data_IF_084456823672
#
_entry.id   IF_084456823672
#
_cell.length_a   1.000
_cell.length_b   1.000
_cell.length_c   1.000
_cell.angle_alpha   90.00
_cell.angle_beta   90.00
_cell.angle_gamma   90.00
#
_symmetry.space_group_name_H-M   'P 1'
#
loop_
_entity.id
_entity.type
_entity.pdbx_description
1 polymer ?
#
# COMPACT_ATOMS: atom_id res chain seq x y z
N UNK A 1 -0.87 18.80 37.45
CA UNK A 1 -1.07 19.73 36.23
C UNK A 1 -2.00 19.27 35.67
N UNK A 2 -3.46 20.21 36.07
CA UNK A 2 -4.52 20.39 34.93
C UNK A 2 -3.92 20.28 33.71
N UNK A 3 -4.50 19.30 32.52
CA UNK A 3 -4.24 19.67 31.20
C UNK A 3 -5.73 20.54 30.75
N UNK A 4 -5.39 21.69 30.36
CA UNK A 4 -6.55 21.99 29.70
C UNK A 4 -6.98 21.81 28.42
N UNK A 5 -7.93 21.56 28.60
CA UNK A 5 -8.55 20.64 27.56
C UNK A 5 -8.26 22.09 26.06
N UNK A 6 -7.18 21.41 24.77
CA UNK A 6 -6.90 22.00 23.62
C UNK A 6 -8.64 22.42 22.86
N UNK A 7 -8.43 23.36 22.20
CA UNK A 7 -9.70 23.55 21.11
C UNK A 7 -8.84 23.26 19.54
N UNK A 8 -9.89 22.25 19.43
CA UNK A 8 -9.94 21.84 18.19
C UNK A 8 -10.80 22.28 17.21
N UNK A 9 -10.34 22.99 16.23
CA UNK A 9 -10.65 24.16 14.92
C UNK A 9 -11.26 23.38 13.91
N UNK A 10 -12.18 23.76 12.62
CA UNK A 10 -12.40 22.85 11.77
C UNK A 10 -11.10 23.12 10.86
N UNK A 11 -10.70 24.51 10.76
CA UNK A 11 -9.22 24.18 10.16
C UNK A 11 -8.07 23.35 10.02
N UNK A 12 -8.19 22.71 11.09
CA UNK A 12 -7.37 21.97 12.14
C UNK A 12 -7.05 20.20 11.65
N UNK A 13 -9.21 20.01 11.60
CA UNK A 13 -9.70 19.14 10.86
C UNK A 13 -9.27 18.78 9.44
N UNK A 14 -9.56 20.02 8.87
CA UNK A 14 -9.44 20.13 7.46
C UNK A 14 -8.47 19.65 6.85
N UNK A 15 -6.77 20.26 7.75
CA UNK A 15 -5.74 19.98 7.82
C UNK A 15 -4.86 18.52 7.85
N UNK A 16 -5.66 17.81 9.03
CA UNK A 16 -5.44 16.33 9.09
C UNK A 16 -5.85 15.68 7.81
N UNK A 17 -7.33 15.91 7.69
CA UNK A 17 -8.31 15.28 6.08
C UNK A 17 -6.97 15.28 5.25
N UNK A 18 -6.56 16.64 5.30
CA UNK A 18 -5.67 16.36 3.73
C UNK A 18 -4.12 16.04 3.47
N UNK A 19 -3.75 16.12 4.19
CA UNK A 19 -2.29 15.22 5.02
C UNK A 19 -2.24 13.70 5.30
N UNK A 20 -3.79 13.64 5.90
CA UNK A 20 -3.76 11.72 5.75
C UNK A 20 -4.37 11.26 4.28
N UNK A 21 -5.18 12.08 3.39
CA UNK A 21 -5.67 11.73 1.70
C UNK A 21 -3.82 11.61 1.16
N UNK A 22 -3.27 12.75 1.22
CA UNK A 22 -1.85 12.31 0.58
C UNK A 22 -0.68 11.19 1.11
N UNK A 23 -1.12 11.32 2.35
CA UNK A 23 -0.54 9.84 2.58
C UNK A 23 -0.84 8.33 2.24
N UNK A 24 -2.33 8.76 1.72
CA UNK A 24 -2.60 7.41 1.32
C UNK A 24 -3.89 6.89 2.26
N UNK A 25 -4.36 7.39 3.40
CA UNK A 25 -5.52 6.97 4.22
C UNK A 25 -6.56 6.80 3.59
N UNK A 26 -7.44 5.47 3.69
CA UNK A 26 -8.37 5.41 3.20
C UNK A 26 -9.89 5.95 3.72
N UNK A 27 -10.13 6.05 5.03
CA UNK A 27 -10.88 6.97 5.76
C UNK A 27 -10.68 7.49 6.64
N UNK A 28 -11.49 8.56 7.24
CA UNK A 28 -10.87 9.70 8.41
C UNK A 28 -12.47 9.80 9.12
N UNK A 29 -12.44 9.40 10.48
CA UNK A 29 -13.74 9.52 11.13
C UNK A 29 -13.45 10.43 12.03
N UNK A 30 -13.83 11.39 12.77
CA UNK A 30 -13.92 12.38 13.82
C UNK A 30 -15.15 11.80 15.01
N UNK A 31 -14.58 11.72 15.85
CA UNK A 31 -16.09 11.65 17.00
C UNK A 31 -16.49 12.94 17.97
N UNK A 32 -17.38 12.95 18.38
CA UNK A 32 -17.90 13.94 18.90
C UNK A 32 -16.96 14.43 20.17
N UNK A 33 -16.54 13.08 20.75
CA UNK A 33 -15.39 13.32 22.36
C UNK A 33 -14.13 14.13 21.53
N UNK A 34 -13.79 14.35 20.53
CA UNK A 34 -12.51 15.19 19.86
C UNK A 34 -11.90 14.20 19.07
N UNK A 35 -11.97 12.41 18.76
CA UNK A 35 -10.94 11.26 19.43
C UNK A 35 -10.56 11.68 17.08
N UNK A 36 -9.85 11.66 16.63
CA UNK A 36 -9.03 11.55 15.30
C UNK A 36 -9.02 10.05 14.85
N UNK A 37 -9.86 9.55 14.12
CA UNK A 37 -9.42 7.87 13.57
C UNK A 37 -8.85 7.96 12.34
N UNK A 38 -7.96 7.66 11.92
CA UNK A 38 -7.44 7.60 10.50
C UNK A 38 -7.09 6.27 10.24
N UNK A 39 -7.79 5.31 8.96
CA UNK A 39 -8.01 3.99 8.64
C UNK A 39 -7.04 3.88 7.74
N UNK A 40 -6.21 3.58 7.65
CA UNK A 40 -4.90 3.53 6.85
C UNK A 40 -5.64 2.49 5.21
N UNK A 41 -5.51 2.80 4.18
CA UNK A 41 -5.40 1.72 2.86
C UNK A 41 -4.80 1.02 3.08
N UNK A 42 -4.93 -0.64 3.08
CA UNK A 42 -3.92 -1.42 3.14
C UNK A 42 -3.00 -0.95 1.97
N UNK A 43 -1.69 -1.35 1.74
CA UNK A 43 -1.02 -0.90 0.93
C UNK A 43 -1.64 -2.28 -1.04
N UNK A 44 -1.65 -1.66 -1.96
CA UNK A 44 -2.06 -2.09 -3.22
C UNK A 44 -0.97 -3.21 -3.08
N UNK A 45 -1.05 -4.29 -2.68
CA UNK A 45 -0.59 -5.58 -3.57
C UNK A 45 -0.11 -5.27 -5.21
N UNK A 46 0.63 -4.96 -5.29
CA UNK A 46 0.76 -4.89 -7.07
C UNK A 46 1.54 -5.97 -7.06
N UNK A 47 1.12 -7.25 -7.93
CA UNK A 47 1.52 -8.49 -7.93
C UNK A 47 3.30 -7.96 -8.36
N UNK A 48 4.38 -8.62 -8.13
CA UNK A 48 5.48 -8.72 -8.72
C UNK A 48 5.34 -9.18 -10.26
N UNK A 49 5.00 -8.31 -11.44
CA UNK A 49 5.49 -8.95 -12.68
C UNK A 49 6.96 -9.78 -12.79
N UNK A 50 6.41 -11.03 -12.84
CA UNK A 50 7.02 -11.73 -13.16
C UNK A 50 8.58 -11.39 -13.81
N UNK A 51 10.12 -10.66 -13.44
CA UNK A 51 10.85 -10.27 -13.85
C UNK A 51 11.07 -10.94 -15.45
N UNK A 52 10.94 -10.13 -16.72
CA UNK A 52 10.86 -10.76 -17.93
C UNK A 52 12.25 -11.77 -18.44
N UNK A 53 13.07 -11.59 -17.58
CA UNK A 53 14.27 -12.07 -17.24
C UNK A 53 13.78 -13.70 -16.78
N UNK A 54 12.95 -14.00 -15.43
CA UNK A 54 12.82 -15.24 -15.10
C UNK A 54 11.69 -15.89 -16.28
N UNK A 55 11.15 -14.96 -16.94
CA UNK A 55 10.29 -16.02 -17.75
C UNK A 55 10.94 -16.61 -19.23
N UNK A 56 12.16 -15.32 -19.33
CA UNK A 56 12.85 -16.21 -20.55
C UNK A 56 13.73 -17.57 -20.12
N UNK A 57 14.09 -17.14 -18.88
CA UNK A 57 15.05 -18.39 -18.36
C UNK A 57 14.12 -19.68 -18.25
N UNK A 58 12.84 -19.78 -17.60
CA UNK A 58 12.54 -20.96 -17.92
C UNK A 58 12.01 -21.64 -19.19
N UNK A 59 11.82 -20.69 -19.93
CA UNK A 59 11.43 -21.11 -21.46
C UNK A 59 12.69 -21.65 -21.91
N UNK A 60 14.04 -20.93 -22.11
CA UNK A 60 15.21 -21.48 -22.38
C UNK A 60 15.32 -22.94 -21.97
N UNK A 61 15.26 -22.92 -20.68
CA UNK A 61 15.79 -24.34 -19.74
C UNK A 61 14.55 -25.46 -20.07
N UNK A 62 13.36 -25.15 -20.35
CA UNK A 62 12.69 -26.30 -21.15
C UNK A 62 13.09 -26.58 -22.60
N UNK A 63 13.40 -25.48 -23.52
CA UNK A 63 13.93 -25.85 -24.86
C UNK A 63 14.78 -26.32 -24.54
N UNK A 64 16.08 -26.05 -23.82
CA UNK A 64 17.24 -26.73 -23.77
C UNK A 64 17.14 -28.37 -23.27
N UNK A 65 15.82 -28.80 -22.48
CA UNK A 65 15.59 -29.50 -21.92
C UNK A 65 15.05 -30.68 -23.19
N UNK A 66 14.26 -30.11 -24.35
CA UNK A 66 13.46 -30.43 -24.64
C UNK A 66 14.66 -30.91 -26.04
N UNK A 67 15.26 -30.50 -26.35
CA UNK A 67 16.11 -30.79 -27.37
C UNK A 67 17.24 -31.96 -27.00
N UNK A 68 17.75 -32.00 -25.51
CA UNK A 68 18.55 -33.41 -25.06
C UNK A 68 17.79 -34.49 -24.46
N UNK A 69 16.58 -34.42 -25.05
CA UNK A 69 15.67 -35.73 -25.04
C UNK A 69 15.37 -36.57 -26.48
N UNK A 70 15.56 -35.57 -27.55
CA UNK A 70 15.68 -35.91 -29.00
C UNK A 70 17.11 -36.54 -29.13
N UNK A 71 17.98 -36.44 -28.65
CA UNK A 71 19.68 -37.22 -29.03
C UNK A 71 19.89 -38.31 -28.33
N UNK A 72 18.96 -39.37 -27.71
CA UNK A 72 19.18 -40.31 -26.66
C UNK A 72 18.46 -41.70 -27.58
#
# INVERSE_FOLDING_TARGET
MSRRAGTILQADVARAIRAAKQTGAGAIQVTPDGTITILLKAPTIVPKDEDAFEKWERENESAKAARRGDRQ
#
